data_IF_747508491780
#
_entry.id   IF_747508491780
#
_cell.length_a   1.000
_cell.length_b   1.000
_cell.length_c   1.000
_cell.angle_alpha   90.00
_cell.angle_beta   90.00
_cell.angle_gamma   90.00
#
_symmetry.space_group_name_H-M   'P 1'
#
loop_
_entity.id
_entity.type
_entity.pdbx_description
1 polymer ?
#
# COMPACT_ATOMS: atom_id res chain seq x y z
N UNK A 1 -20.83 -24.27 2.88
CA UNK A 1 -19.97 -23.55 3.15
C UNK A 1 -19.61 -22.47 1.40
N UNK A 2 -20.26 -21.02 1.41
CA UNK A 2 -20.04 -20.31 0.14
C UNK A 2 -18.89 -19.80 -0.03
N UNK A 3 -18.64 -20.75 -1.02
CA UNK A 3 -16.74 -20.45 -1.37
C UNK A 3 -17.03 -19.02 -2.39
N UNK A 4 -16.36 -18.28 -1.79
CA UNK A 4 -16.10 -16.59 -2.11
C UNK A 4 -15.79 -16.82 -3.95
N UNK A 5 -16.57 -16.19 -4.57
CA UNK A 5 -16.24 -16.41 -5.78
C UNK A 5 -15.24 -15.22 -6.46
N UNK A 6 -13.68 -15.50 -6.23
CA UNK A 6 -12.65 -14.20 -6.34
C UNK A 6 -12.93 -13.72 -7.59
N UNK A 7 -13.93 -14.40 -8.81
CA UNK A 7 -13.43 -13.74 -9.84
C UNK A 7 -14.30 -13.00 -10.54
N UNK A 8 -15.21 -12.46 -9.92
CA UNK A 8 -15.91 -11.02 -10.07
C UNK A 8 -15.88 -9.63 -9.08
N UNK A 9 -14.59 -9.97 -8.39
CA UNK A 9 -14.34 -8.33 -7.98
C UNK A 9 -13.48 -7.70 -8.57
N UNK A 10 -13.59 -6.23 -8.87
CA UNK A 10 -12.74 -5.62 -9.07
C UNK A 10 -11.46 -5.09 -7.99
N UNK A 11 -10.33 -5.06 -8.81
CA UNK A 11 -9.20 -4.93 -8.15
C UNK A 11 -9.24 -3.94 -6.54
N UNK A 12 -10.15 -3.16 -6.61
CA UNK A 12 -10.78 -2.34 -5.62
C UNK A 12 -11.71 -3.21 -4.54
N UNK A 13 -12.47 -4.04 -4.92
CA UNK A 13 -13.73 -4.73 -3.92
C UNK A 13 -12.50 -5.58 -3.34
N UNK A 14 -11.87 -6.29 -3.90
CA UNK A 14 -11.19 -7.07 -3.52
C UNK A 14 -10.37 -6.62 -2.79
N UNK A 15 -9.73 -5.75 -2.66
CA UNK A 15 -8.66 -4.51 -1.59
C UNK A 15 -10.04 -4.32 -0.66
N UNK A 16 -10.72 -4.08 -0.60
CA UNK A 16 -12.01 -3.64 0.45
C UNK A 16 -12.34 -4.61 1.66
N UNK A 17 -12.58 -5.72 0.53
CA UNK A 17 -12.91 -7.17 1.48
C UNK A 17 -11.60 -7.33 2.03
N UNK A 18 -10.48 -7.61 1.16
CA UNK A 18 -9.00 -8.16 2.12
C UNK A 18 -9.17 -7.28 3.51
N UNK A 19 -9.15 -6.00 3.24
CA UNK A 19 -8.99 -5.06 4.54
C UNK A 19 -9.73 -5.17 5.61
N UNK A 20 -11.34 -5.48 5.50
CA UNK A 20 -12.19 -5.44 6.34
C UNK A 20 -12.41 -7.10 7.08
N UNK A 21 -11.52 -7.99 6.43
CA UNK A 21 -11.00 -9.39 6.96
C UNK A 21 -10.37 -9.01 8.08
N UNK A 22 -9.02 -8.77 7.88
CA UNK A 22 -7.94 -8.46 8.23
C UNK A 22 -8.04 -7.36 9.45
N UNK A 23 -8.72 -6.26 9.29
CA UNK A 23 -8.99 -5.47 10.21
C UNK A 23 -9.79 -6.25 11.65
N UNK A 24 -10.55 -7.02 11.47
CA UNK A 24 -10.90 -7.99 12.68
C UNK A 24 -10.33 -8.58 13.41
N UNK A 25 -8.78 -9.00 13.32
CA UNK A 25 -8.38 -9.21 13.50
C UNK A 25 -6.41 -8.76 14.20
N UNK A 26 -6.50 -7.67 13.38
CA UNK A 26 -4.92 -6.51 13.28
C UNK A 26 -5.60 -4.96 13.06
N UNK A 27 -4.87 -4.36 13.69
CA UNK A 27 -5.30 -2.88 14.02
C UNK A 27 -4.18 -2.53 12.44
N UNK A 28 -4.87 -1.85 11.69
CA UNK A 28 -4.15 -1.32 10.69
C UNK A 28 -3.89 0.46 10.15
N UNK A 29 -3.16 0.75 10.54
CA UNK A 29 -2.85 1.82 10.86
C UNK A 29 -2.90 2.73 8.85
N UNK A 30 -2.33 2.14 7.61
CA UNK A 30 -2.99 2.73 7.18
C UNK A 30 -2.42 2.08 5.88
N UNK A 31 -3.70 1.92 4.47
CA UNK A 31 -3.48 1.24 3.43
C UNK A 31 -3.39 1.70 2.33
N UNK A 32 -1.89 1.49 1.57
CA UNK A 32 -1.46 2.16 0.30
C UNK A 32 -1.68 1.48 -0.78
N UNK A 33 -2.60 1.56 -1.76
CA UNK A 33 -2.44 1.06 -2.77
C UNK A 33 -1.98 2.09 -4.31
N UNK A 34 -1.93 1.11 -5.63
CA UNK A 34 -2.02 2.09 -6.70
C UNK A 34 -3.17 2.45 -7.96
N UNK A 35 -2.45 3.09 -8.51
CA UNK A 35 -3.88 4.11 -9.41
C UNK A 35 -4.77 2.82 -9.99
N UNK A 36 -4.43 1.64 -10.16
CA UNK A 36 -5.08 0.30 -10.30
C UNK A 36 -6.29 -0.01 -9.70
N UNK A 37 -6.40 0.15 -8.10
CA UNK A 37 -7.32 -0.02 -7.04
C UNK A 37 -8.09 1.41 -6.86
N UNK A 38 -8.30 2.58 -7.96
CA UNK A 38 -8.69 3.40 -7.61
C UNK A 38 -10.08 3.52 -8.19
N UNK A 39 -10.82 3.63 -6.85
CA UNK A 39 -12.65 3.82 -6.94
C UNK A 39 -13.03 4.20 -6.17
N UNK A 40 -13.52 5.80 -6.55
CA UNK A 40 -13.93 6.42 -5.18
C UNK A 40 -15.02 6.12 -4.53
N UNK A 41 -16.08 4.82 -4.37
CA UNK A 41 -16.80 4.58 -3.67
C UNK A 41 -16.55 3.61 -3.14
N UNK A 42 -15.06 2.60 -3.13
CA UNK A 42 -14.69 1.86 -2.67
C UNK A 42 -13.32 2.69 -1.30
N UNK A 43 -12.69 3.80 -1.77
CA UNK A 43 -12.26 4.33 -1.29
C UNK A 43 -12.95 5.05 0.36
N UNK A 44 -14.00 5.85 -0.10
CA UNK A 44 -14.98 6.24 1.25
C UNK A 44 -15.41 4.95 1.93
N UNK A 45 -15.97 3.92 1.71
CA UNK A 45 -16.09 2.61 2.26
C UNK A 45 -15.37 1.99 3.25
N UNK A 46 -13.81 2.43 2.44
CA UNK A 46 -12.79 1.49 3.10
C UNK A 46 -12.79 2.11 4.72
N UNK A 47 -12.48 1.05 5.89
CA UNK A 47 -13.17 1.24 7.41
C UNK A 47 -11.32 1.57 8.00
N UNK A 48 -10.58 1.86 7.47
CA UNK A 48 -9.02 2.32 7.69
C UNK A 48 -8.96 3.73 6.66
N UNK A 49 -7.43 4.07 7.33
CA UNK A 49 -6.83 5.48 6.60
C UNK A 49 -6.38 4.47 5.44
N UNK A 50 -6.55 5.43 4.35
CA UNK A 50 -6.45 4.85 2.97
C UNK A 50 -5.58 5.69 1.87
N UNK A 51 -4.65 5.53 1.46
CA UNK A 51 -3.70 6.36 0.36
C UNK A 51 -4.30 5.82 -0.92
N UNK A 52 -4.73 5.95 -2.04
CA UNK A 52 -4.32 5.61 -3.65
C UNK A 52 -3.99 6.51 -4.33
N UNK A 53 -3.01 6.12 -5.18
CA UNK A 53 -2.59 7.12 -6.12
C UNK A 53 -3.89 7.53 -6.96
N UNK A 54 -3.56 8.79 -7.15
CA UNK A 54 -4.55 9.35 -7.98
C UNK A 54 -4.88 9.31 -9.71
N UNK A 55 -5.57 9.77 -10.84
CA UNK A 55 -5.53 10.09 -11.73
C UNK A 55 -6.06 11.47 -12.10
N UNK A 56 -5.00 12.07 -13.00
CA UNK A 56 -5.14 13.36 -13.00
C UNK A 56 -6.78 13.61 -14.02
N UNK A 57 -7.70 12.71 -14.45
CA UNK A 57 -9.05 13.57 -15.47
C UNK A 57 -9.77 12.87 -14.05
N UNK A 58 -10.11 12.81 -13.17
CA UNK A 58 -10.97 13.34 -11.93
C UNK A 58 -11.56 14.53 -11.44
N UNK A 59 -12.50 14.58 -11.34
CA UNK A 59 -13.22 15.63 -11.46
C UNK A 59 -12.41 16.94 -9.67
N UNK A 60 -11.90 16.05 -9.17
CA UNK A 60 -11.65 16.02 -7.94
C UNK A 60 -10.20 16.76 -8.23
N UNK A 61 -9.53 16.44 -9.21
CA UNK A 61 -8.21 17.14 -9.81
C UNK A 61 -8.49 18.39 -10.51
N UNK A 62 -9.32 18.07 -11.34
CA UNK A 62 -9.44 19.69 -12.13
C UNK A 62 -10.10 20.99 -11.06
N UNK A 63 -10.70 20.26 -10.14
CA UNK A 63 -11.19 21.39 -9.05
C UNK A 63 -9.84 21.74 -8.11
N UNK A 64 -9.23 20.62 -7.60
CA UNK A 64 -7.71 21.01 -6.67
C UNK A 64 -7.03 21.80 -7.53
N UNK A 65 -6.76 22.11 -9.26
CA UNK A 65 -6.19 22.57 -9.84
C UNK A 65 -6.16 24.49 -9.42
N UNK A 66 -7.27 25.02 -9.22
CA UNK A 66 -8.04 26.14 -8.92
C UNK A 66 -7.51 26.42 -7.26
N UNK A 67 -6.54 25.60 -6.18
CA UNK A 67 -6.32 26.04 -5.27
C UNK A 67 -4.56 26.35 -5.18
N UNK A 68 -4.70 27.18 -4.19
CA UNK A 68 -3.40 27.87 -4.06
C UNK A 68 -2.07 27.19 -3.85
N UNK A 69 -1.64 26.89 -4.37
CA UNK A 69 0.24 25.64 -3.51
C UNK A 69 0.34 26.66 -2.62
N UNK A 70 0.26 25.56 -1.79
CA UNK A 70 1.33 25.31 -0.51
C UNK A 70 2.44 24.90 -0.17
N UNK A 71 3.95 25.84 0.34
CA UNK A 71 5.17 25.26 0.40
C UNK A 71 5.02 25.11 1.77
N UNK A 72 6.14 24.34 2.01
CA UNK A 72 6.22 23.85 3.20
C UNK A 72 8.17 23.23 3.42
N UNK A 73 9.29 23.78 4.05
CA UNK A 73 10.14 23.44 4.28
C UNK A 73 10.46 21.96 5.45
N UNK A 74 10.25 20.89 5.48
CA UNK A 74 10.78 20.11 6.47
C UNK A 74 12.18 19.83 6.77
N UNK A 75 12.44 19.93 8.46
CA UNK A 75 14.08 19.47 8.58
C UNK A 75 13.86 18.63 9.24
N UNK A 76 13.83 17.86 8.33
CA UNK A 76 14.20 16.34 8.66
C UNK A 76 15.83 15.90 8.02
N UNK A 77 16.73 15.16 8.76
CA UNK A 77 18.10 15.03 8.55
C UNK A 77 18.59 14.94 6.72
N UNK A 78 17.65 15.10 5.72
CA UNK A 78 18.17 15.11 4.61
C UNK A 78 17.33 16.37 4.27
N UNK A 79 16.85 17.40 4.62
CA UNK A 79 16.65 18.85 3.99
C UNK A 79 15.33 18.53 2.72
N UNK A 80 14.24 17.92 3.08
CA UNK A 80 13.52 17.75 2.39
C UNK A 80 12.01 18.95 2.30
N UNK A 81 11.84 19.48 0.64
CA UNK A 81 10.91 20.25 0.36
C UNK A 81 9.36 19.60 0.19
N UNK A 82 8.82 20.23 0.22
CA UNK A 82 7.04 19.78 -0.35
C UNK A 82 6.27 20.71 -0.08
N UNK A 83 6.03 20.79 -1.71
CA UNK A 83 4.73 21.74 -2.46
C UNK A 83 3.79 20.88 -2.20
N UNK A 84 2.53 21.54 -2.48
CA UNK A 84 1.06 20.92 -2.19
C UNK A 84 0.01 21.21 -2.42
N UNK A 85 -1.15 20.85 -2.58
CA UNK A 85 -2.40 21.24 -2.88
C UNK A 85 -3.06 20.43 -2.39
N UNK A 86 -4.07 20.86 -1.30
CA UNK A 86 -5.30 19.70 -0.76
C UNK A 86 -6.31 20.34 -1.00
N UNK A 87 -7.91 19.47 -1.63
CA UNK A 87 -8.93 19.33 -1.34
C UNK A 87 -9.50 18.30 -0.78
N UNK A 88 -11.01 18.75 -0.08
CA UNK A 88 -12.08 18.43 0.56
C UNK A 88 -12.78 18.20 -0.56
N UNK A 89 -13.02 17.10 -1.42
CA UNK A 89 -14.11 16.95 -2.69
C UNK A 89 -15.01 15.81 -2.33
N UNK A 90 -16.28 15.78 -2.77
CA UNK A 90 -17.26 14.84 -2.57
C UNK A 90 -17.30 13.60 -1.05
N UNK A 91 -16.97 14.10 0.15
CA UNK A 91 -15.78 13.36 0.75
C UNK A 91 -14.70 12.92 0.91
N UNK A 92 -14.44 12.84 -0.49
CA UNK A 92 -12.38 12.33 -0.36
C UNK A 92 -11.69 13.47 -0.60
N UNK A 93 -10.69 13.26 0.14
CA UNK A 93 -9.27 15.02 0.00
C UNK A 93 -7.92 14.50 -0.88
N UNK A 94 -8.22 14.98 -1.79
CA UNK A 94 -7.50 15.20 -2.99
C UNK A 94 -6.07 16.17 -2.54
N UNK A 95 -5.04 15.20 -3.30
CA UNK A 95 -3.39 15.70 -2.66
C UNK A 95 -3.22 16.03 -3.92
N UNK A 96 -2.07 16.88 -4.43
CA UNK A 96 -1.30 17.41 -5.09
C UNK A 96 -0.18 17.15 -4.88
N UNK A 97 1.27 16.81 -4.66
CA UNK A 97 2.26 16.94 -4.07
C UNK A 97 3.64 16.72 -4.61
N UNK A 98 4.25 17.90 -4.64
CA UNK A 98 5.41 17.79 -4.99
C UNK A 98 6.64 18.00 -3.62
N UNK A 99 7.47 16.37 -4.24
CA UNK A 99 8.19 15.90 -3.12
C UNK A 99 9.28 15.97 -3.35
N UNK A 100 10.56 16.81 -2.37
CA UNK A 100 11.84 16.82 -2.73
C UNK A 100 12.62 16.03 -1.66
N UNK A 101 13.59 14.71 -2.17
CA UNK A 101 14.22 14.32 -0.99
C UNK A 101 15.11 13.52 -2.14
N UNK A 102 16.23 14.29 -2.49
CA UNK A 102 17.05 13.95 -3.71
C UNK A 102 16.77 14.59 -4.88
N UNK A 103 16.00 14.03 -5.37
CA UNK A 103 15.17 13.89 -6.65
C UNK A 103 13.81 14.08 -6.51
N UNK A 104 13.14 15.49 -7.19
CA UNK A 104 11.73 15.91 -7.17
C UNK A 104 10.88 14.62 -7.63
N UNK A 105 9.77 14.62 -6.79
CA UNK A 105 8.88 13.46 -7.29
C UNK A 105 7.58 13.99 -6.95
N UNK A 106 6.70 13.74 -7.95
CA UNK A 106 5.14 14.48 -8.07
C UNK A 106 4.45 13.43 -8.51
N UNK A 107 3.73 13.89 -7.01
CA UNK A 107 2.41 12.07 -6.61
C UNK A 107 1.24 12.97 -6.21
N UNK A 108 -0.21 12.24 -6.82
CA UNK A 108 -1.49 12.89 -6.92
C UNK A 108 -1.83 11.67 -5.77
N UNK A 109 -2.77 11.82 -4.86
CA UNK A 109 -3.36 10.57 -3.68
C UNK A 109 -4.71 11.52 -3.62
N UNK A 110 -5.86 9.89 -3.84
CA UNK A 110 -7.16 10.16 -3.26
C UNK A 110 -7.08 9.42 -1.94
N UNK A 111 -7.65 10.11 -0.49
CA UNK A 111 -7.60 9.74 0.65
C UNK A 111 -9.13 9.96 1.46
N UNK A 112 -8.95 8.99 2.28
CA UNK A 112 -10.39 9.07 2.61
C UNK A 112 -10.67 9.48 4.07
N UNK A 113 -9.57 10.23 4.96
CA UNK A 113 -9.36 11.22 5.80
C UNK A 113 -8.14 12.23 4.89
N UNK A 114 -8.19 13.41 6.24
CA UNK A 114 -6.95 14.64 5.94
C UNK A 114 -6.04 13.76 6.88
N UNK A 115 -4.96 13.86 5.68
CA UNK A 115 -3.34 13.56 6.42
C UNK A 115 -2.52 14.66 5.83
N UNK A 116 -1.26 14.80 6.59
CA UNK A 116 0.01 15.48 6.31
C UNK A 116 0.42 14.87 5.10
N UNK A 117 0.88 15.99 4.18
CA UNK A 117 1.11 16.07 2.85
C UNK A 117 2.50 14.70 2.72
N UNK A 118 3.34 15.30 3.49
CA UNK A 118 4.70 14.99 4.06
C UNK A 118 4.70 13.77 3.92
N UNK A 119 4.01 13.19 5.50
CA UNK A 119 3.52 11.98 5.75
C UNK A 119 2.77 11.19 4.32
N UNK A 120 2.25 11.81 4.32
CA UNK A 120 1.45 10.51 2.91
C UNK A 120 2.23 10.40 1.60
N UNK A 121 2.93 11.44 1.25
CA UNK A 121 4.26 11.09 0.27
C UNK A 121 5.30 10.36 0.62
N UNK A 122 5.80 10.06 2.01
CA UNK A 122 6.66 9.01 2.40
C UNK A 122 5.86 8.10 2.74
N UNK A 123 4.65 7.88 3.24
CA UNK A 123 4.69 6.40 2.70
C UNK A 123 4.33 5.99 1.63
N UNK A 124 3.88 6.68 0.61
CA UNK A 124 4.06 6.23 -0.61
C UNK A 124 5.14 5.98 -1.59
N UNK A 125 5.93 7.04 -0.99
CA UNK A 125 7.72 6.43 -1.20
C UNK A 125 8.28 5.30 -1.30
N UNK A 126 8.12 4.31 0.71
CA UNK A 126 8.17 3.51 1.08
C UNK A 126 7.56 2.28 0.29
N UNK A 127 6.56 2.42 -0.36
CA UNK A 127 5.74 1.52 -1.14
C UNK A 127 6.30 1.45 -2.46
N UNK A 128 7.08 2.26 -3.33
CA UNK A 128 7.51 2.01 -4.51
C UNK A 128 8.67 1.78 -4.03
N UNK A 129 9.54 1.90 -3.50
CA UNK A 129 10.67 0.76 -2.57
C UNK A 129 10.42 -0.25 -2.97
N UNK A 130 9.23 -0.91 -2.24
CA UNK A 130 8.98 -2.82 -2.10
C UNK A 130 8.46 -3.18 -3.72
N UNK A 131 8.17 -2.16 -4.31
CA UNK A 131 8.17 -2.66 -6.04
C UNK A 131 9.59 -2.40 -6.23
N UNK A 132 10.40 -1.40 -6.46
CA UNK A 132 11.88 -1.83 -6.87
C UNK A 132 12.78 -3.04 -5.93
N UNK A 133 12.39 -3.18 -5.00
CA UNK A 133 13.20 -4.53 -4.51
C UNK A 133 12.34 -6.00 -5.09
N UNK A 134 10.82 -5.81 -5.48
CA UNK A 134 10.48 -6.52 -6.43
C UNK A 134 10.77 -6.69 -8.17
N UNK A 135 11.13 -5.50 -8.48
CA UNK A 135 11.67 -5.53 -9.76
C UNK A 135 13.17 -6.52 -9.98
N UNK A 136 13.86 -6.38 -9.06
CA UNK A 136 15.48 -6.33 -8.83
C UNK A 136 14.88 -7.99 -8.81
N UNK A 137 14.42 -9.26 -8.08
CA UNK A 137 13.46 -9.86 -7.74
C UNK A 137 12.66 -10.98 -8.66
N UNK A 138 11.94 -9.82 -9.55
CA UNK A 138 11.11 -10.62 -10.97
C UNK A 138 12.22 -10.37 -12.32
N UNK A 139 13.39 -9.98 -12.04
CA UNK A 139 14.38 -9.96 -12.75
C UNK A 139 15.53 -11.57 -12.46
N UNK A 140 15.08 -11.80 -11.38
CA UNK A 140 15.65 -13.38 -10.97
C UNK A 140 14.62 -14.48 -10.91
N UNK A 141 13.39 -14.09 -11.05
CA UNK A 141 12.06 -14.80 -10.99
C UNK A 141 11.70 -15.34 -12.43
N UNK A 142 12.42 -14.21 -13.71
CA UNK A 142 12.07 -14.63 -14.98
C UNK A 142 12.40 -16.14 -15.34
N UNK A 143 13.50 -16.62 -14.39
CA UNK A 143 14.05 -17.81 -14.98
C UNK A 143 13.61 -18.86 -14.71
N UNK A 144 12.36 -19.16 -14.05
CA UNK A 144 11.57 -20.02 -12.57
C UNK A 144 10.32 -19.70 -13.02
N UNK A 145 10.51 -20.71 -14.36
CA UNK A 145 8.93 -21.00 -14.51
C UNK A 145 8.11 -22.31 -14.29
N UNK A 146 8.98 -23.38 -13.60
CA UNK A 146 8.51 -24.63 -12.96
C UNK A 146 7.96 -24.85 -12.00
N UNK A 147 7.06 -25.14 -11.53
CA UNK A 147 6.15 -25.57 -10.28
C UNK A 147 6.93 -26.05 -9.18
N UNK A 148 8.00 -26.90 -9.44
CA UNK A 148 9.03 -26.91 -8.04
C UNK A 148 9.58 -25.75 -7.68
N UNK A 149 9.69 -24.86 -8.39
CA UNK A 149 9.97 -23.43 -7.81
C UNK A 149 9.16 -22.44 -7.43
N UNK A 150 7.79 -22.75 -7.48
CA UNK A 150 6.60 -21.99 -6.86
C UNK A 150 6.82 -22.49 -5.52
N UNK A 151 6.93 -24.08 -5.39
CA UNK A 151 6.80 -24.91 -4.09
C UNK A 151 8.04 -24.69 -3.07
N UNK A 152 9.38 -24.12 -3.95
CA UNK A 152 10.38 -23.55 -3.27
C UNK A 152 10.28 -22.16 -2.91
N UNK A 153 9.37 -21.35 -3.55
CA UNK A 153 9.32 -20.25 -3.25
C UNK A 153 8.29 -19.87 -2.29
N UNK A 154 7.41 -20.56 -2.04
CA UNK A 154 6.52 -20.87 -0.94
C UNK A 154 7.26 -21.41 0.83
N UNK A 155 8.13 -22.65 0.58
CA UNK A 155 8.95 -23.06 1.70
C UNK A 155 10.18 -22.17 1.69
N UNK A 156 10.88 -21.05 0.98
CA UNK A 156 11.94 -20.22 1.14
C UNK A 156 10.91 -19.05 2.17
N UNK A 157 9.52 -18.50 1.95
CA UNK A 157 8.72 -17.97 2.35
C UNK A 157 8.38 -17.97 3.91
N UNK A 158 8.19 -19.16 4.22
CA UNK A 158 7.89 -19.46 5.55
C UNK A 158 9.17 -19.58 6.19
N UNK A 159 10.24 -19.63 6.01
CA UNK A 159 11.41 -19.96 6.10
C UNK A 159 12.30 -18.71 6.87
N UNK A 160 11.56 -17.83 5.95
CA UNK A 160 12.04 -16.44 6.00
C UNK A 160 11.02 -15.97 6.98
N UNK A 161 9.54 -15.95 6.92
CA UNK A 161 9.07 -15.68 8.26
C UNK A 161 9.65 -16.06 9.31
N UNK A 162 9.73 -17.51 9.38
CA UNK A 162 10.40 -17.85 11.20
C UNK A 162 11.21 -17.41 11.40
N UNK A 163 12.23 -17.13 10.61
CA UNK A 163 13.62 -16.73 10.76
C UNK A 163 13.37 -15.29 11.41
N UNK A 164 12.80 -14.49 10.38
CA UNK A 164 12.27 -12.74 10.85
C UNK A 164 11.44 -12.52 12.36
N UNK A 165 10.84 -14.02 12.49
CA UNK A 165 9.88 -14.17 13.94
C UNK A 165 11.21 -14.55 15.15
N UNK A 166 11.86 -15.30 14.99
CA UNK A 166 13.01 -15.88 15.91
C UNK A 166 14.02 -14.53 15.94
N UNK A 167 14.35 -13.92 15.05
CA UNK A 167 15.08 -12.41 15.06
C UNK A 167 14.30 -11.44 16.02
N UNK A 168 13.48 -11.44 15.66
CA UNK A 168 12.66 -10.88 16.49
C UNK A 168 12.45 -11.17 17.91
N UNK A 169 12.44 -12.24 18.11
CA UNK A 169 11.82 -12.69 19.46
C UNK A 169 13.63 -12.64 20.30
N UNK A 170 14.73 -12.75 19.49
CA UNK A 170 15.91 -12.93 20.06
C UNK A 170 16.29 -11.52 20.60
N UNK A 171 16.21 -10.59 19.47
CA UNK A 171 16.56 -9.10 19.75
C UNK A 171 15.73 -8.28 20.19
N UNK A 172 13.88 -8.34 20.48
CA UNK A 172 13.16 -7.18 20.87
C UNK A 172 12.37 -8.26 21.60
N UNK A 173 12.39 -9.37 21.97
CA UNK A 173 11.59 -10.15 22.76
C UNK A 173 9.71 -10.30 22.78
N UNK A 174 9.95 -10.01 21.35
CA UNK A 174 8.89 -10.15 20.71
C UNK A 174 8.27 -11.24 20.18
N UNK A 175 7.09 -11.81 21.19
CA UNK A 175 6.54 -13.20 20.85
C UNK A 175 5.09 -12.69 20.00
N UNK A 176 5.44 -13.01 18.76
CA UNK A 176 3.95 -12.89 17.75
C UNK A 176 2.79 -14.44 18.27
N UNK A 177 2.08 -14.03 18.89
CA UNK A 177 1.03 -14.48 19.61
C UNK A 177 0.00 -15.25 18.61
N UNK A 178 -0.59 -14.35 17.74
CA UNK A 178 -1.48 -14.79 16.73
C UNK A 178 -1.40 -14.69 15.28
N UNK A 179 -0.45 -16.08 14.71
CA UNK A 179 -0.48 -16.73 13.35
C UNK A 179 -0.24 -17.65 13.12
N UNK A 180 -1.70 -17.93 12.90
CA UNK A 180 -1.74 -19.82 11.59
C UNK A 180 -0.55 -19.27 10.55
N UNK A 181 -0.03 -20.93 10.99
CA UNK A 181 0.99 -20.87 9.96
C UNK A 181 0.47 -20.35 8.23
N UNK A 182 0.59 -19.83 7.39
CA UNK A 182 0.46 -19.71 5.98
C UNK A 182 0.27 -21.54 5.82
N UNK A 183 -1.18 -22.17 5.43
CA UNK A 183 -0.97 -23.66 5.25
C UNK A 183 -0.98 -23.91 3.83
N UNK A 184 -0.40 -24.93 3.44
CA UNK A 184 -0.42 -25.26 2.20
C UNK A 184 -1.46 -25.29 1.19
N UNK A 185 -2.66 -25.66 2.08
CA UNK A 185 -4.12 -25.76 1.31
C UNK A 185 -4.26 -23.79 1.03
N UNK A 186 -3.87 -23.03 1.72
CA UNK A 186 -4.38 -21.56 1.59
C UNK A 186 -3.78 -21.01 0.08
N UNK A 187 -1.99 -21.70 0.26
CA UNK A 187 -1.59 -21.22 -0.74
C UNK A 187 -1.83 -21.31 -2.15
N UNK A 188 -2.36 -22.74 -2.42
CA UNK A 188 -2.93 -23.85 -3.42
C UNK A 188 -4.17 -22.94 -3.78
N UNK A 189 -4.85 -22.83 -2.86
CA UNK A 189 -6.39 -21.40 -3.10
C UNK A 189 -5.90 -20.29 -3.54
N UNK A 190 -4.80 -20.01 -3.73
CA UNK A 190 -4.40 -18.75 -4.22
C UNK A 190 -3.68 -18.50 -5.63
N UNK A 191 -3.54 -20.00 -6.08
CA UNK A 191 -3.41 -20.24 -7.58
C UNK A 191 -4.48 -19.95 -8.55
#
# INVERSE_FOLDING_TARGET
MEVADLRSDSPSQFLLRSVREVSQYMEIDYVVADAGFLNLGVIKEMPVKTIVRGKSNLKGFKELSNVPLVEKRYEVKDKVYVAYRVLKFEGLYYYDVVYVKGKPRHFMFVTNFEGDPYELAELYRLRWQVEEGFKVRKARIRYVRKLSNKIFLFLYYTVLDSAWNLVNHLLFNFKSTCKKVLSFDSFVKLL
#
